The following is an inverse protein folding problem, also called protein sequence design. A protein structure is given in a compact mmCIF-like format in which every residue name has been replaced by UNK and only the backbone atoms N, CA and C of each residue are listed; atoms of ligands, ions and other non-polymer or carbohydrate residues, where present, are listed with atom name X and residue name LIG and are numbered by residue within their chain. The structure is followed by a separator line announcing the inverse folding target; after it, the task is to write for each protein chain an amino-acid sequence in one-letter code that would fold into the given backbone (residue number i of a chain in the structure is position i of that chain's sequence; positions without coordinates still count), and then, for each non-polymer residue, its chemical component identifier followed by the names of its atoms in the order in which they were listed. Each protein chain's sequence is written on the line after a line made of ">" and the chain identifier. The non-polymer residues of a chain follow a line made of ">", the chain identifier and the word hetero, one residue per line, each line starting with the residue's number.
data_IF_899762755233
#
_entry.id   IF_899762755233
#
_cell.length_a   1.000
_cell.length_b   1.000
_cell.length_c   1.000
_cell.angle_alpha   90.00
_cell.angle_beta   90.00
_cell.angle_gamma   90.00
#
_symmetry.space_group_name_H-M   'P 1'
#
loop_
_entity.id
_entity.type
_entity.pdbx_description
1 polymer ?
#
# COMPACT_ATOMS: atom_id res chain seq x y z
N UNK A 1 -18.99 -20.37 56.63
CA UNK A 1 -19.27 -20.00 57.78
C UNK A 1 -20.76 -18.88 57.99
N UNK A 2 -21.58 -19.27 58.34
CA UNK A 2 -22.85 -18.06 58.48
C UNK A 2 -22.76 -16.22 58.86
N UNK A 3 -22.81 -15.70 57.75
CA UNK A 3 -22.78 -14.14 58.11
C UNK A 3 -24.24 -13.79 59.42
N UNK A 4 -23.48 -13.30 60.12
CA UNK A 4 -24.63 -13.07 61.10
C UNK A 4 -25.30 -11.79 60.90
N UNK A 5 -26.43 -12.48 59.59
CA UNK A 5 -27.58 -11.16 60.13
C UNK A 5 -28.06 -11.22 60.96
N UNK A 6 -27.42 -10.36 61.70
CA UNK A 6 -28.37 -8.98 63.23
C UNK A 6 -29.02 -8.14 62.64
N UNK A 7 -30.51 -9.05 62.87
CA UNK A 7 -31.51 -8.50 62.69
C UNK A 7 -31.33 -7.15 63.40
N UNK A 8 -31.88 -5.53 63.05
CA UNK A 8 -31.60 -4.49 63.92
C UNK A 8 -32.94 -4.29 65.11
N UNK A 9 -33.86 -4.97 65.01
CA UNK A 9 -34.99 -5.29 65.56
C UNK A 9 -35.04 -7.03 66.78
N UNK A 10 -34.10 -7.65 66.60
CA UNK A 10 -34.18 -8.17 67.64
C UNK A 10 -33.15 -8.26 69.40
N UNK A 11 -33.83 -7.93 69.94
CA UNK A 11 -32.89 -8.00 71.34
C UNK A 11 -32.48 -9.20 71.82
N UNK A 12 -30.53 -8.90 71.50
CA UNK A 12 -29.66 -9.98 71.87
C UNK A 12 -29.78 -10.90 73.10
N UNK A 13 -29.99 -11.88 73.12
CA UNK A 13 -29.85 -12.84 74.58
C UNK A 13 -28.81 -12.03 75.42
N UNK A 14 -27.67 -11.60 75.41
CA UNK A 14 -26.99 -10.70 76.27
C UNK A 14 -27.87 -9.39 76.90
N UNK A 15 -28.41 -8.73 75.84
CA UNK A 15 -29.25 -7.64 76.05
C UNK A 15 -30.17 -7.79 77.10
N UNK A 16 -31.26 -9.17 77.11
CA UNK A 16 -32.01 -9.35 77.94
C UNK A 16 -31.63 -9.93 79.25
N UNK A 17 -30.39 -10.08 79.18
CA UNK A 17 -29.63 -10.50 80.58
C UNK A 17 -29.71 -8.97 81.60
N UNK A 18 -28.69 -8.08 80.91
CA UNK A 18 -28.60 -7.44 81.03
C UNK A 18 -29.50 -6.45 81.72
N UNK A 19 -30.90 -5.91 80.80
CA UNK A 19 -32.03 -5.57 81.27
C UNK A 19 -32.70 -6.34 82.39
N UNK A 20 -32.29 -7.42 82.05
CA UNK A 20 -33.36 -8.23 84.00
C UNK A 20 -32.54 -8.00 85.22
N UNK A 21 -30.72 -7.95 84.87
CA UNK A 21 -29.92 -7.29 86.11
C UNK A 21 -30.06 -5.70 86.35
N UNK A 22 -30.56 -5.28 85.57
CA UNK A 22 -30.98 -3.91 85.17
C UNK A 22 -31.94 -3.64 86.43
N UNK A 23 -33.56 -4.46 86.04
CA UNK A 23 -34.66 -4.56 86.58
C UNK A 23 -34.61 -4.80 88.37
N UNK A 24 -33.81 -6.10 88.45
CA UNK A 24 -33.12 -6.70 89.67
C UNK A 24 -32.65 -5.76 90.43
N UNK A 25 -32.30 -4.72 90.58
CA UNK A 25 -31.40 -3.65 90.67
C UNK A 25 -29.86 -4.05 90.94
N UNK A 26 -29.03 -5.17 90.61
CA UNK A 26 -28.05 -5.98 90.66
C UNK A 26 -26.94 -5.15 90.17
N UNK A 27 -27.14 -3.96 88.61
CA UNK A 27 -26.37 -3.29 88.19
C UNK A 27 -27.17 -2.38 87.71
N UNK A 28 -26.28 -0.68 88.00
CA UNK A 28 -27.50 0.36 87.15
C UNK A 28 -26.96 0.78 85.79
N UNK A 29 -28.07 1.17 85.63
CA UNK A 29 -27.98 1.57 84.14
C UNK A 29 -26.78 2.05 83.66
N UNK A 30 -26.23 3.51 84.80
CA UNK A 30 -25.38 4.58 84.74
C UNK A 30 -23.73 3.21 84.97
N UNK A 31 -23.78 2.09 85.32
CA UNK A 31 -22.69 1.67 85.33
C UNK A 31 -22.94 0.53 84.22
N UNK A 32 -23.69 0.33 83.41
CA UNK A 32 -23.57 -0.15 81.95
C UNK A 32 -22.79 0.60 81.05
N UNK A 33 -23.56 1.86 81.10
CA UNK A 33 -23.21 3.15 80.21
C UNK A 33 -21.72 3.56 80.34
N UNK A 34 -21.64 3.79 81.59
CA UNK A 34 -20.00 3.66 81.88
C UNK A 34 -18.72 2.62 81.83
N UNK A 35 -19.09 1.16 81.96
CA UNK A 35 -18.08 0.49 81.29
C UNK A 35 -18.09 0.23 79.71
N UNK A 36 -19.27 0.72 79.03
CA UNK A 36 -19.13 0.46 77.69
C UNK A 36 -18.48 1.90 76.92
N UNK A 37 -18.69 3.08 77.75
CA UNK A 37 -17.52 4.27 77.14
C UNK A 37 -16.39 4.08 77.75
N UNK A 38 -15.95 3.34 78.60
CA UNK A 38 -14.72 2.76 78.87
C UNK A 38 -13.81 2.06 77.79
N UNK A 39 -13.58 2.89 77.65
CA UNK A 39 -12.42 2.37 75.82
C UNK A 39 -11.21 2.08 75.95
N UNK A 40 -11.12 1.34 76.95
CA UNK A 40 -9.95 -0.03 77.31
C UNK A 40 -10.36 -1.00 76.30
N UNK A 41 -9.54 -1.27 75.39
CA UNK A 41 -9.52 -2.33 74.05
C UNK A 41 -10.19 -3.65 75.03
N UNK A 42 -10.65 -4.34 74.57
CA UNK A 42 -11.54 -5.59 74.97
C UNK A 42 -11.10 -6.45 74.87
N UNK A 43 -10.16 -6.35 74.43
CA UNK A 43 -8.78 -7.65 73.65
C UNK A 43 -7.04 -6.87 74.21
N UNK A 44 -6.46 -8.46 74.21
CA UNK A 44 -4.58 -7.65 74.05
C UNK A 44 -4.50 -6.94 73.06
N UNK A 45 -3.68 -5.97 72.98
CA UNK A 45 -2.84 -5.60 71.89
C UNK A 45 -2.43 -6.52 70.72
N UNK A 46 -2.02 -7.55 70.87
CA UNK A 46 -1.29 -8.87 70.48
C UNK A 46 -2.80 -8.95 68.87
N UNK A 47 -4.01 -9.53 70.14
CA UNK A 47 -5.28 -9.69 69.32
C UNK A 47 -5.68 -8.55 68.06
N UNK A 48 -5.68 -7.18 68.27
CA UNK A 48 -5.61 -6.06 67.68
C UNK A 48 -4.85 -5.43 66.21
N UNK A 49 -3.91 -6.07 67.15
CA UNK A 49 -2.86 -6.04 65.94
C UNK A 49 -2.81 -7.02 64.58
N UNK A 50 -2.85 -8.74 65.36
CA UNK A 50 -3.04 -9.72 64.37
C UNK A 50 -4.17 -9.16 63.89
N UNK A 51 -5.77 -9.16 64.13
CA UNK A 51 -6.95 -8.18 63.18
C UNK A 51 -6.60 -7.59 62.28
N UNK A 52 -5.41 -6.22 62.60
CA UNK A 52 -5.42 -5.34 61.60
C UNK A 52 -4.36 -5.99 60.42
N UNK A 53 -3.43 -6.70 60.70
CA UNK A 53 -2.82 -7.94 59.51
C UNK A 53 -3.70 -8.87 58.89
N UNK A 54 -4.65 -9.01 59.38
CA UNK A 54 -5.17 -10.25 58.84
C UNK A 54 -6.38 -9.23 57.52
N UNK A 55 -6.55 -7.61 58.14
CA UNK A 55 -7.18 -7.14 57.23
C UNK A 55 -6.46 -6.91 56.24
N UNK A 56 -5.73 -6.24 56.66
CA UNK A 56 -4.34 -5.78 55.37
C UNK A 56 -4.30 -7.09 54.39
N UNK A 57 -3.92 -8.12 55.05
CA UNK A 57 -3.70 -9.49 54.09
C UNK A 57 -5.04 -9.83 53.08
N UNK A 58 -6.10 -9.86 53.83
CA UNK A 58 -7.18 -9.52 52.85
C UNK A 58 -7.29 -8.68 51.97
N UNK A 59 -6.98 -7.54 52.25
CA UNK A 59 -6.85 -6.02 50.97
C UNK A 59 -5.85 -6.57 49.97
N UNK A 60 -4.59 -6.96 50.52
CA UNK A 60 -3.22 -7.32 49.23
C UNK A 60 -4.03 -8.60 48.61
N UNK A 61 -4.69 -9.56 49.00
CA UNK A 61 -5.21 -10.54 48.37
C UNK A 61 -6.20 -10.56 47.49
N UNK A 62 -7.63 -9.56 47.78
CA UNK A 62 -8.29 -8.95 47.04
C UNK A 62 -7.75 -8.11 45.61
N UNK A 63 -6.61 -7.28 46.43
CA UNK A 63 -5.84 -6.70 45.00
C UNK A 63 -5.38 -7.49 43.84
N UNK A 64 -4.85 -8.58 44.76
CA UNK A 64 -3.53 -9.44 43.56
C UNK A 64 -4.99 -9.94 42.58
N UNK A 65 -6.09 -10.33 43.38
CA UNK A 65 -7.11 -11.15 42.42
C UNK A 65 -7.54 -10.24 40.93
N UNK A 66 -7.85 -8.84 41.65
CA UNK A 66 -8.12 -7.79 40.32
C UNK A 66 -7.19 -7.31 39.66
N UNK A 67 -6.05 -7.91 40.05
CA UNK A 67 -4.63 -7.25 39.09
C UNK A 67 -4.52 -9.11 38.05
N UNK A 68 -4.98 -10.10 38.57
CA UNK A 68 -5.23 -11.35 38.12
C UNK A 68 -6.04 -10.92 36.88
N UNK A 69 -7.19 -10.23 37.29
CA UNK A 69 -8.50 -10.86 36.41
C UNK A 69 -8.04 -10.09 35.23
N UNK A 70 -7.33 -8.41 35.54
CA UNK A 70 -7.08 -7.66 34.64
C UNK A 70 -6.09 -8.71 33.61
N UNK A 71 -5.14 -8.94 33.85
CA UNK A 71 -4.57 -9.81 33.18
C UNK A 71 -4.85 -10.56 32.31
N UNK A 72 -5.86 -11.33 33.26
CA UNK A 72 -6.33 -12.74 32.32
C UNK A 72 -7.76 -11.60 31.14
N UNK A 73 -7.97 -10.48 31.09
CA UNK A 73 -8.90 -9.87 30.70
C UNK A 73 -7.85 -8.99 29.22
N UNK A 74 -6.88 -8.74 29.48
CA UNK A 74 -5.54 -8.18 28.64
C UNK A 74 -5.58 -9.36 27.71
N UNK A 75 -4.49 -10.47 28.29
CA UNK A 75 -4.61 -11.19 27.42
C UNK A 75 -5.11 -12.14 26.41
N UNK A 76 -6.51 -11.87 27.12
CA UNK A 76 -7.86 -12.56 26.03
C UNK A 76 -8.73 -11.53 25.75
N UNK A 77 -7.64 -10.66 24.83
CA UNK A 77 -8.54 -9.48 24.49
C UNK A 77 -8.78 -9.29 22.56
N UNK A 78 -8.10 -9.95 22.23
CA UNK A 78 -7.89 -9.96 20.90
C UNK A 78 -9.08 -11.18 20.27
N UNK A 79 -9.41 -11.94 21.36
CA UNK A 79 -10.64 -13.11 20.71
C UNK A 79 -11.63 -12.68 22.00
N UNK A 80 -11.84 -11.91 23.06
CA UNK A 80 -12.99 -11.82 23.66
C UNK A 80 -13.48 -10.36 23.56
N UNK A 81 -12.79 -9.35 22.93
CA UNK A 81 -13.10 -8.14 22.75
C UNK A 81 -13.69 -7.56 21.09
N UNK A 82 -14.78 -7.08 21.34
CA UNK A 82 -15.73 -6.79 19.65
C UNK A 82 -14.86 -5.95 19.01
N UNK A 83 -13.70 -4.99 19.45
CA UNK A 83 -12.89 -4.27 18.98
C UNK A 83 -11.96 -4.61 18.85
N UNK A 84 -11.22 -5.63 18.66
CA UNK A 84 -10.48 -6.70 18.16
C UNK A 84 -10.89 -7.89 17.28
N UNK A 85 -12.25 -7.92 17.86
CA UNK A 85 -13.00 -9.09 16.59
C UNK A 85 -13.57 -8.27 15.26
N UNK A 86 -13.94 -7.08 15.52
CA UNK A 86 -14.65 -6.71 14.52
C UNK A 86 -13.17 -6.49 13.43
N UNK A 87 -12.35 -5.82 13.97
CA UNK A 87 -11.01 -5.59 12.56
C UNK A 87 -11.27 -6.99 12.26
N UNK A 88 -10.33 -8.09 12.76
CA UNK A 88 -10.38 -9.35 11.87
C UNK A 88 -11.69 -9.93 11.27
N UNK A 89 -12.94 -9.49 12.19
CA UNK A 89 -14.11 -10.27 10.98
C UNK A 89 -13.76 -9.20 9.26
N UNK A 90 -13.98 -7.78 9.59
CA UNK A 90 -13.53 -7.01 8.62
C UNK A 90 -12.77 -7.33 7.49
N UNK A 91 -11.34 -7.94 7.92
CA UNK A 91 -10.48 -8.12 6.75
C UNK A 91 -10.54 -9.60 6.37
N UNK A 92 -11.72 -10.60 6.94
CA UNK A 92 -11.98 -12.17 6.51
C UNK A 92 -12.88 -11.87 5.76
N UNK A 93 -13.87 -10.86 6.04
CA UNK A 93 -14.84 -10.43 5.00
C UNK A 93 -14.36 -9.98 3.83
N UNK A 94 -13.77 -8.84 3.82
CA UNK A 94 -12.52 -8.48 2.87
C UNK A 94 -12.27 -9.33 2.04
N UNK A 95 -11.29 -10.30 2.23
CA UNK A 95 -10.87 -11.59 1.61
C UNK A 95 -11.78 -12.45 1.26
N UNK A 96 -12.75 -13.23 2.11
CA UNK A 96 -14.47 -13.75 1.22
C UNK A 96 -14.88 -12.98 0.06
N UNK A 97 -15.21 -11.66 0.02
CA UNK A 97 -15.52 -10.96 -0.79
C UNK A 97 -14.71 -10.93 -2.28
N UNK A 98 -13.38 -10.93 -2.10
CA UNK A 98 -12.56 -10.89 -3.01
C UNK A 98 -12.04 -12.54 -3.45
N UNK A 99 -12.19 -13.42 -2.64
CA UNK A 99 -12.34 -14.74 -3.35
C UNK A 99 -14.00 -14.88 -3.90
N UNK A 100 -14.91 -14.37 -3.61
CA UNK A 100 -15.64 -14.77 -4.36
C UNK A 100 -16.17 -14.11 -5.81
N UNK A 101 -15.15 -13.02 -6.19
CA UNK A 101 -14.88 -12.17 -6.96
C UNK A 101 -14.16 -12.66 -7.92
N UNK A 102 -13.21 -13.43 -7.59
CA UNK A 102 -12.01 -14.01 -8.41
C UNK A 102 -12.95 -15.81 -9.24
N UNK A 103 -13.56 -16.19 -8.71
CA UNK A 103 -14.79 -17.67 -8.65
C UNK A 103 -15.76 -17.13 -9.82
N UNK A 104 -16.03 -16.11 -9.68
CA UNK A 104 -17.25 -15.00 -10.21
C UNK A 104 -16.51 -15.16 -11.73
N UNK A 105 -14.78 -14.45 -11.56
CA UNK A 105 -14.01 -13.80 -12.67
C UNK A 105 -13.71 -15.42 -13.73
N UNK A 106 -13.19 -16.22 -13.07
CA UNK A 106 -12.81 -17.51 -12.91
C UNK A 106 -14.14 -18.24 -14.00
N UNK A 107 -14.80 -18.04 -13.65
CA UNK A 107 -16.58 -18.71 -14.23
C UNK A 107 -17.13 -17.62 -15.54
N UNK A 108 -16.67 -17.00 -15.67
CA UNK A 108 -17.12 -15.98 -16.60
C UNK A 108 -15.69 -16.35 -17.50
N UNK A 109 -14.43 -16.26 -17.55
CA UNK A 109 -13.83 -17.02 -18.26
C UNK A 109 -13.96 -18.12 -18.82
N UNK A 110 -14.23 -18.63 -17.73
CA UNK A 110 -14.18 -20.26 -18.41
C UNK A 110 -15.54 -20.33 -19.96
N UNK A 111 -16.11 -19.80 -19.09
CA UNK A 111 -17.86 -19.63 -20.04
C UNK A 111 -17.51 -18.94 -21.14
N UNK A 112 -16.65 -18.08 -21.43
CA UNK A 112 -16.30 -17.30 -22.48
C UNK A 112 -14.96 -18.20 -23.67
N UNK A 113 -14.11 -18.63 -22.99
CA UNK A 113 -13.35 -19.82 -23.35
C UNK A 113 -14.02 -21.00 -24.19
N UNK A 114 -15.24 -21.79 -23.97
CA UNK A 114 -15.73 -22.38 -24.05
C UNK A 114 -16.94 -21.76 -24.93
N UNK A 115 -17.27 -20.94 -24.83
CA UNK A 115 -18.01 -20.66 -26.56
C UNK A 115 -16.99 -20.63 -27.26
N UNK A 116 -17.65 -21.50 -28.40
CA UNK A 116 -16.82 -22.05 -29.60
C UNK A 116 -16.60 -20.12 -30.03
N UNK A 117 -15.33 -19.99 -30.73
CA UNK A 117 -14.87 -18.79 -31.96
C UNK A 117 -15.78 -19.14 -33.00
N UNK A 118 -16.80 -18.34 -32.83
CA UNK A 118 -17.60 -18.28 -34.04
C UNK A 118 -17.62 -19.10 -35.01
N UNK A 119 -18.03 -20.76 -34.91
CA UNK A 119 -18.37 -21.80 -35.90
C UNK A 119 -17.23 -21.71 -36.87
N UNK A 120 -15.75 -21.51 -36.32
CA UNK A 120 -14.86 -21.95 -37.67
C UNK A 120 -14.91 -22.92 -38.18
N UNK A 121 -15.17 -23.94 -37.26
CA UNK A 121 -15.27 -25.17 -38.20
C UNK A 121 -17.08 -25.08 -38.93
N UNK A 122 -16.79 -24.44 -40.50
CA UNK A 122 -17.51 -24.67 -41.29
C UNK A 122 -17.82 -26.25 -41.57
N UNK A 123 -18.70 -26.64 -41.21
CA UNK A 123 -18.75 -28.05 -42.02
C UNK A 123 -18.27 -28.19 -43.08
N UNK A 124 -16.74 -28.38 -43.64
CA UNK A 124 -16.39 -28.66 -44.71
C UNK A 124 -16.78 -30.39 -44.91
N UNK A 125 -16.89 -30.43 -45.95
CA UNK A 125 -16.80 -31.99 -46.45
C UNK A 125 -15.57 -32.74 -46.07
N UNK A 126 -15.51 -33.94 -45.77
CA UNK A 126 -14.14 -34.28 -45.93
C UNK A 126 -13.15 -34.59 -47.02
N UNK A 127 -14.14 -34.95 -48.16
CA UNK A 127 -13.51 -34.68 -49.62
C UNK A 127 -12.66 -33.58 -50.36
N UNK A 128 -13.15 -32.33 -49.39
CA UNK A 128 -12.33 -30.91 -49.70
C UNK A 128 -11.72 -30.09 -48.58
N UNK A 129 -11.40 -31.14 -47.79
CA UNK A 129 -10.48 -30.86 -46.64
C UNK A 129 -9.04 -30.78 -47.27
N UNK A 130 -8.62 -31.52 -48.16
CA UNK A 130 -7.58 -31.47 -49.05
C UNK A 130 -7.66 -30.41 -49.97
N UNK A 131 -8.60 -30.11 -50.55
CA UNK A 131 -8.10 -28.83 -51.61
C UNK A 131 -8.54 -27.92 -50.80
N UNK A 132 -9.17 -27.33 -49.46
CA UNK A 132 -9.22 -26.12 -48.31
C UNK A 132 -7.25 -25.88 -47.79
N UNK A 133 -7.29 -27.15 -47.61
CA UNK A 133 -5.71 -26.88 -47.14
C UNK A 133 -4.66 -26.99 -48.28
N UNK A 134 -4.61 -27.70 -49.22
CA UNK A 134 -4.00 -27.02 -50.26
C UNK A 134 -3.92 -25.60 -50.52
N UNK A 135 -5.13 -24.94 -50.51
CA UNK A 135 -5.12 -23.32 -51.15
C UNK A 135 -5.04 -22.67 -49.95
N UNK A 136 -5.03 -22.89 -48.81
CA UNK A 136 -4.65 -22.10 -47.31
C UNK A 136 -2.49 -22.39 -47.59
N UNK A 137 -2.41 -22.85 -47.87
CA UNK A 137 -0.95 -23.33 -48.12
C UNK A 137 -0.65 -22.36 -49.15
N UNK A 138 -1.19 -22.21 -50.27
CA UNK A 138 -0.45 -21.80 -51.45
C UNK A 138 -1.02 -20.27 -51.11
N UNK A 139 -1.56 -19.76 -50.48
CA UNK A 139 -2.40 -18.45 -49.99
C UNK A 139 -0.91 -17.70 -49.04
N UNK A 140 -0.49 -18.55 -48.29
CA UNK A 140 0.67 -18.43 -47.10
C UNK A 140 1.51 -18.06 -48.14
N UNK A 141 2.09 -19.28 -49.02
CA UNK A 141 3.20 -19.08 -49.85
C UNK A 141 3.20 -18.00 -51.04
N UNK A 142 2.41 -17.68 -51.16
CA UNK A 142 1.59 -15.84 -51.87
C UNK A 142 1.98 -14.67 -50.86
N UNK A 143 1.13 -14.76 -49.71
CA UNK A 143 1.77 -13.89 -48.57
C UNK A 143 3.11 -13.44 -48.37
N UNK A 144 3.53 -14.84 -48.24
CA UNK A 144 5.61 -14.61 -47.99
C UNK A 144 5.93 -13.93 -49.45
N UNK A 145 5.65 -14.92 -50.53
CA UNK A 145 6.25 -14.01 -51.73
C UNK A 145 5.74 -12.70 -51.76
N UNK A 146 4.72 -12.21 -51.57
CA UNK A 146 4.56 -11.01 -51.49
C UNK A 146 5.10 -9.79 -50.79
N UNK A 147 5.53 -10.27 -49.62
CA UNK A 147 5.72 -9.79 -48.58
C UNK A 147 7.49 -9.45 -48.97
N UNK A 148 8.01 -10.61 -49.38
CA UNK A 148 9.46 -10.42 -50.01
C UNK A 148 9.44 -9.51 -51.06
N UNK A 149 8.74 -9.03 -51.77
CA UNK A 149 8.62 -8.44 -53.18
C UNK A 149 8.32 -7.12 -52.62
N UNK A 150 7.48 -6.21 -51.89
CA UNK A 150 7.07 -5.54 -51.19
C UNK A 150 8.07 -5.05 -50.39
N UNK A 151 8.98 -5.59 -49.67
CA UNK A 151 10.28 -5.24 -49.10
C UNK A 151 11.39 -5.04 -50.24
N UNK A 152 11.16 -5.93 -51.07
CA UNK A 152 12.09 -5.21 -52.34
C UNK A 152 12.02 -4.11 -53.01
N UNK A 153 10.70 -4.06 -53.42
CA UNK A 153 10.59 -2.48 -53.97
C UNK A 153 10.54 -1.51 -52.87
N UNK A 154 10.17 -1.36 -51.44
CA UNK A 154 10.48 -0.35 -50.90
C UNK A 154 12.25 0.26 -50.69
N UNK A 155 13.00 -1.23 -50.71
CA UNK A 155 14.86 -0.68 -50.60
C UNK A 155 14.68 -0.23 -51.96
N UNK A 156 14.31 -0.40 -53.01
CA UNK A 156 14.45 0.70 -53.72
C UNK A 156 14.25 1.80 -53.85
N UNK A 157 13.17 1.66 -53.52
CA UNK A 157 12.06 3.52 -53.50
C UNK A 157 13.73 4.24 -52.34
N UNK A 158 13.70 3.81 -50.99
CA UNK A 158 14.41 4.49 -50.40
C UNK A 158 15.70 4.85 -50.63
N UNK A 159 16.47 3.36 -51.38
CA UNK A 159 18.04 3.95 -52.43
C UNK A 159 17.91 4.98 -53.06
N UNK A 160 16.50 5.12 -54.23
CA UNK A 160 16.37 5.88 -55.11
C UNK A 160 16.46 7.34 -54.06
N UNK A 161 15.55 7.53 -53.01
CA UNK A 161 15.29 8.89 -52.18
C UNK A 161 16.94 9.29 -52.44
N UNK A 162 18.29 8.18 -51.19
CA UNK A 162 19.23 8.63 -51.10
C UNK A 162 20.14 9.16 -52.32
N UNK A 163 20.01 8.47 -53.33
CA UNK A 163 20.71 8.73 -54.78
C UNK A 163 19.72 10.54 -55.01
N UNK A 164 19.05 10.47 -54.76
CA UNK A 164 18.32 12.54 -55.27
C UNK A 164 18.77 13.26 -53.85
N UNK A 165 19.09 12.75 -52.88
CA UNK A 165 19.83 14.12 -51.40
C UNK A 165 21.05 14.41 -52.36
N UNK A 166 22.17 12.77 -52.46
CA UNK A 166 23.25 13.14 -53.08
C UNK A 166 22.94 13.76 -54.31
N UNK A 167 22.76 13.68 -55.23
CA UNK A 167 22.74 14.56 -56.38
C UNK A 167 22.14 16.32 -56.05
N UNK A 168 21.50 16.28 -55.01
CA UNK A 168 21.52 17.79 -54.59
C UNK A 168 22.34 18.16 -53.78
N UNK A 169 23.05 17.53 -52.87
CA UNK A 169 24.38 17.89 -52.22
C UNK A 169 25.37 18.42 -52.93
N UNK A 170 25.33 17.12 -54.35
CA UNK A 170 26.71 17.57 -55.26
C UNK A 170 26.38 19.05 -55.95
N UNK A 171 25.25 19.44 -56.79
CA UNK A 171 24.76 20.64 -56.94
C UNK A 171 24.96 21.66 -56.26
N UNK A 172 24.83 21.63 -54.58
CA UNK A 172 24.91 22.80 -53.74
C UNK A 172 26.78 22.91 -53.62
N UNK A 173 27.75 21.65 -53.59
CA UNK A 173 28.72 21.88 -53.50
C UNK A 173 29.45 22.36 -54.52
N UNK A 174 28.89 22.35 -56.24
CA UNK A 174 29.37 22.82 -57.41
C UNK A 174 28.74 24.65 -57.39
N UNK A 175 27.66 24.74 -56.69
CA UNK A 175 27.41 26.03 -56.48
C UNK A 175 28.51 26.64 -56.02
N UNK A 176 28.83 26.23 -54.54
CA UNK A 176 29.82 26.82 -53.77
C UNK A 176 31.22 26.73 -54.09
N UNK A 177 31.66 25.85 -55.04
CA UNK A 177 32.94 26.16 -56.01
C UNK A 177 33.01 26.85 -57.01
N UNK A 178 31.72 27.30 -57.26
CA UNK A 178 32.01 28.29 -58.54
C UNK A 178 31.98 29.55 -57.90
N UNK A 179 31.29 29.91 -56.43
CA UNK A 179 31.45 31.28 -55.31
C UNK A 179 32.71 31.03 -55.30
N UNK A 180 33.47 30.01 -54.63
CA UNK A 180 34.67 30.32 -54.64
C UNK A 180 35.75 30.62 -55.31
N UNK A 181 35.50 29.97 -56.69
CA UNK A 181 36.19 30.52 -58.00
C UNK A 181 36.04 31.64 -58.52
N UNK A 182 34.72 32.24 -58.32
CA UNK A 182 34.69 34.08 -57.93
C UNK A 182 35.28 34.98 -57.33
N UNK A 183 34.99 34.53 -56.23
CA UNK A 183 35.91 35.20 -54.86
C UNK A 183 37.34 35.13 -55.19
N UNK A 184 37.48 34.02 -55.84
CA UNK A 184 39.53 33.81 -55.97
C UNK A 184 39.52 34.75 -57.21
N UNK A 185 38.87 34.91 -58.41
CA UNK A 185 39.46 35.57 -58.87
C UNK A 185 38.98 37.09 -58.74
N UNK A 186 37.93 37.26 -57.88
CA UNK A 186 37.99 38.45 -57.47
C UNK A 186 39.57 39.20 -56.96
N UNK A 187 39.98 38.10 -56.29
CA UNK A 187 41.22 38.32 -54.88
C UNK A 187 42.53 38.66 -56.03
N UNK A 188 42.55 38.06 -57.11
CA UNK A 188 43.13 38.20 -58.27
C UNK A 188 43.20 39.43 -58.74
N UNK A 189 42.16 40.10 -59.54
CA UNK A 189 41.63 40.78 -60.01
C UNK A 189 42.01 42.41 -58.87
N UNK A 190 42.11 41.95 -57.82
CA UNK A 190 42.21 43.41 -56.65
C UNK A 190 43.98 42.77 -56.41
N UNK A 191 44.43 42.06 -56.28
CA UNK A 191 45.92 41.93 -56.52
C UNK A 191 46.89 42.61 -57.34
N UNK A 192 46.07 42.26 -58.71
CA UNK A 192 46.57 43.25 -59.89
C UNK A 192 46.26 44.36 -59.99
N UNK A 193 45.08 45.10 -59.34
CA UNK A 193 45.43 46.36 -59.41
C UNK A 193 46.18 47.06 -58.32
N UNK A 194 46.36 46.64 -57.33
CA UNK A 194 47.44 46.70 -56.22
C UNK A 194 48.64 46.53 -57.21
N UNK A 195 49.00 45.62 -57.41
CA UNK A 195 50.39 46.20 -58.40
C UNK A 195 50.42 46.99 -59.44
N UNK A 196 49.55 47.89 -60.02
CA UNK A 196 49.66 48.69 -61.29
C UNK A 196 49.55 49.70 -60.57
N UNK A 197 49.16 50.20 -59.21
CA UNK A 197 49.03 51.44 -58.34
C UNK A 197 50.87 51.87 -58.22
N UNK A 198 51.80 50.56 -57.97
CA UNK A 198 53.13 50.69 -57.78
C UNK A 198 54.03 50.89 -59.41
N UNK A 199 53.27 51.17 -60.20
CA UNK A 199 54.03 51.34 -61.24
C UNK A 199 53.66 52.52 -62.23
N UNK A 200 54.24 53.52 -62.32
CA UNK A 200 54.45 54.80 -63.02
C UNK A 200 53.65 56.05 -62.05
N UNK A 201 54.08 57.15 -62.01
CA UNK A 201 53.85 58.34 -62.73
C UNK A 201 55.13 58.84 -63.32
N UNK A 202 55.30 58.60 -64.45
CA UNK A 202 55.75 60.18 -65.34
C UNK A 202 57.08 61.01 -64.98
N UNK A 203 58.69 60.55 -65.36
CA UNK A 203 59.36 61.47 -66.25
C UNK A 203 58.71 61.51 -67.47
N UNK A 204 58.92 62.91 -67.81
CA UNK A 204 59.45 63.89 -68.19
C UNK A 204 58.86 65.02 -69.09
N UNK A 205 59.55 66.56 -68.53
CA UNK A 205 59.22 67.40 -69.52
C UNK A 205 59.75 68.97 -69.14
N UNK A 206 60.98 69.49 -68.53
CA UNK A 206 60.87 70.85 -69.40
C UNK A 206 62.67 70.81 -68.87
N UNK A 207 63.42 71.05 -69.90
CA UNK A 207 64.18 71.70 -70.50
C UNK A 207 65.21 73.20 -70.40
N UNK A 208 65.77 72.75 -70.66
CA UNK A 208 67.68 73.71 -71.14
C UNK A 208 68.62 72.93 -70.83
#
# INVERSE_FOLDING_TARGET
>A
MHRWDMSPFSVTPAASLLSRCVSVGAVSQEEIDSASSNRSPAFSPQVQQAEQRIMKQKQLDELQLQLELLRVDHQSADVAHSFHLAQRFQLLQMLSSHLQDVLKEQKSLRQRLMKPLAQTNLPLPAHLHRSAVDSVKLMMDFIETLEEKLSSAHSWTSTREHLSQLDSSITLLLAEAAEIETLSNQILRWKTLGSSQLSDPSSSSSSS
#
